data_IF_536920762603
#
_entry.id   IF_536920762603
#
_cell.length_a   1.000
_cell.length_b   1.000
_cell.length_c   1.000
_cell.angle_alpha   90.00
_cell.angle_beta   90.00
_cell.angle_gamma   90.00
#
_symmetry.space_group_name_H-M   'P 1'
#
loop_
_entity.id
_entity.type
_entity.pdbx_description
1 polymer ?
#
# COMPACT_ATOMS: atom_id res chain seq x y z
N UNK A 1 27.08 24.78 12.31
CA UNK A 1 26.69 23.41 11.37
C UNK A 1 25.88 22.53 11.87
N UNK A 2 25.78 22.04 12.87
CA UNK A 2 25.18 20.52 13.25
C UNK A 2 23.47 21.05 13.27
N UNK A 3 23.42 22.41 13.88
CA UNK A 3 22.09 22.83 14.24
C UNK A 3 20.89 22.75 13.00
N UNK A 4 21.52 22.87 11.74
CA UNK A 4 21.08 23.26 10.88
C UNK A 4 21.13 21.71 9.91
N UNK A 5 22.11 20.72 10.08
CA UNK A 5 21.16 19.43 9.44
C UNK A 5 20.74 18.73 10.42
N UNK A 6 20.58 18.87 11.25
CA UNK A 6 19.28 18.67 12.27
C UNK A 6 18.09 18.84 11.94
N UNK A 7 17.57 20.17 11.89
CA UNK A 7 16.60 20.65 10.80
C UNK A 7 16.36 20.30 9.97
N UNK A 8 17.05 20.13 9.27
CA UNK A 8 17.01 19.25 8.14
C UNK A 8 16.44 17.76 7.73
N UNK A 9 17.14 17.70 8.62
CA UNK A 9 16.50 15.50 8.37
C UNK A 9 15.10 15.26 9.15
N UNK A 10 15.02 16.07 10.32
CA UNK A 10 13.86 16.37 10.91
C UNK A 10 12.48 16.93 9.62
N UNK A 11 12.72 17.85 9.06
CA UNK A 11 11.84 18.13 8.36
C UNK A 11 11.92 17.14 6.91
N UNK A 12 12.81 16.26 6.47
CA UNK A 12 12.58 15.42 5.46
C UNK A 12 12.19 14.09 6.08
N UNK A 13 12.21 13.63 7.10
CA UNK A 13 11.23 12.96 7.58
C UNK A 13 9.85 13.09 7.96
N UNK A 14 9.73 14.30 7.99
CA UNK A 14 8.09 15.25 8.14
C UNK A 14 7.00 14.90 6.97
N UNK A 15 8.24 14.94 5.50
CA UNK A 15 7.71 15.29 4.07
C UNK A 15 7.74 13.64 3.99
N UNK A 16 8.90 12.87 4.09
CA UNK A 16 8.76 11.25 3.92
C UNK A 16 7.30 10.82 4.06
N UNK A 17 6.87 10.86 5.97
CA UNK A 17 5.78 10.73 6.25
C UNK A 17 4.36 10.47 5.48
N UNK A 18 4.43 11.51 4.97
CA UNK A 18 2.98 11.63 3.91
C UNK A 18 2.90 10.83 2.64
N UNK A 19 4.03 10.73 1.96
CA UNK A 19 4.43 9.94 0.92
C UNK A 19 4.58 8.45 0.81
N UNK A 20 5.20 8.17 2.07
CA UNK A 20 5.82 6.96 2.10
C UNK A 20 5.09 5.64 2.26
N UNK A 21 3.62 5.62 2.67
CA UNK A 21 2.34 4.99 3.62
C UNK A 21 1.37 5.85 3.49
N UNK A 22 0.80 6.15 1.97
CA UNK A 22 -0.72 5.89 1.82
C UNK A 22 -1.58 5.41 2.56
N UNK A 23 -2.37 5.23 3.72
CA UNK A 23 -2.55 3.93 4.44
C UNK A 23 -4.13 3.94 4.20
N UNK A 24 -4.37 5.29 3.87
CA UNK A 24 -5.64 5.84 3.84
C UNK A 24 -5.85 5.15 2.15
N UNK A 25 -4.86 4.83 1.45
CA UNK A 25 -4.97 4.65 0.05
C UNK A 25 -5.26 3.09 0.38
N UNK A 26 -4.01 2.00 0.53
CA UNK A 26 -4.57 1.03 0.76
C UNK A 26 -5.51 0.47 2.09
N UNK A 27 -6.35 0.98 2.81
CA UNK A 27 -7.32 0.99 3.42
C UNK A 27 -8.58 1.08 2.59
N UNK A 28 -8.39 2.04 1.65
CA UNK A 28 -9.82 2.01 0.77
C UNK A 28 -9.60 0.74 -0.06
N UNK A 29 -8.79 0.60 -0.89
CA UNK A 29 -8.44 -0.88 -1.51
C UNK A 29 -8.75 -2.03 -1.18
N UNK A 30 -8.25 -2.06 0.18
CA UNK A 30 -8.64 -3.21 0.53
C UNK A 30 -9.95 -3.55 1.49
N UNK A 31 -10.78 -2.16 1.78
CA UNK A 31 -12.28 -1.93 1.82
C UNK A 31 -12.72 -2.73 0.48
N UNK A 32 -12.68 -1.86 -0.63
CA UNK A 32 -13.47 -2.33 -1.77
C UNK A 32 -13.25 -3.31 -1.95
N UNK A 33 -11.89 -4.36 -2.34
CA UNK A 33 -11.43 -5.91 -2.18
C UNK A 33 -12.47 -6.50 -1.60
N UNK A 34 -12.72 -6.21 0.05
CA UNK A 34 -13.33 -6.52 1.23
C UNK A 34 -15.03 -6.68 0.78
N UNK A 35 -15.41 -5.66 0.26
CA UNK A 35 -16.55 -5.43 -0.26
C UNK A 35 -17.05 -6.30 -1.63
N UNK A 36 -16.23 -6.25 -2.66
CA UNK A 36 -16.24 -6.99 -3.93
C UNK A 36 -15.86 -8.65 -3.66
N UNK A 37 -15.64 -8.75 -2.52
CA UNK A 37 -15.35 -10.05 -1.84
C UNK A 37 -14.10 -10.88 -2.96
N UNK A 38 -13.19 -9.61 -3.14
CA UNK A 38 -11.78 -10.27 -4.08
C UNK A 38 -10.57 -10.44 -3.09
N UNK A 39 -10.06 -11.83 -3.43
CA UNK A 39 -8.69 -12.15 -2.51
C UNK A 39 -7.65 -12.22 -3.84
N UNK A 40 -6.60 -11.53 -3.31
CA UNK A 40 -5.55 -12.16 -4.56
C UNK A 40 -4.80 -12.85 -3.76
N UNK A 41 -4.39 -13.42 -4.40
CA UNK A 41 -2.89 -15.00 -4.01
C UNK A 41 -1.69 -14.87 -4.95
N UNK A 42 -0.51 -15.10 -4.05
CA UNK A 42 0.70 -15.08 -5.16
C UNK A 42 1.38 -16.56 -5.34
N UNK A 43 1.56 -16.81 -6.59
CA UNK A 43 1.61 -18.08 -7.00
C UNK A 43 3.65 -18.69 -6.52
N UNK A 44 4.05 -19.87 -6.82
CA UNK A 44 5.09 -19.89 -6.55
C UNK A 44 6.17 -19.40 -7.61
N UNK A 45 5.86 -18.86 -8.85
CA UNK A 45 6.09 -18.50 -9.66
C UNK A 45 6.28 -17.36 -9.36
N UNK A 46 5.95 -16.35 -8.98
CA UNK A 46 5.81 -15.30 -8.45
C UNK A 46 4.48 -14.35 -8.98
N UNK A 47 3.60 -14.96 -9.54
CA UNK A 47 2.85 -14.04 -10.48
C UNK A 47 1.88 -13.73 -9.31
N UNK A 48 0.75 -12.40 -9.15
CA UNK A 48 -0.13 -12.13 -8.63
C UNK A 48 -1.54 -12.49 -9.11
N UNK A 49 -3.10 -12.99 -8.86
CA UNK A 49 -3.82 -12.86 -9.46
C UNK A 49 -5.13 -12.94 -8.32
N UNK A 50 -5.85 -12.13 -8.90
CA UNK A 50 -7.33 -11.76 -7.78
C UNK A 50 -8.32 -12.61 -8.21
N UNK A 51 -8.87 -13.38 -7.35
CA UNK A 51 -10.46 -13.86 -7.12
C UNK A 51 -11.41 -13.31 -6.72
N UNK A 52 -12.71 -13.42 -7.40
CA UNK A 52 -13.65 -12.52 -7.14
C UNK A 52 -14.49 -13.59 -5.84
N UNK A 53 -15.85 -13.73 -5.58
CA UNK A 53 -16.43 -14.08 -4.52
C UNK A 53 -16.84 -15.22 -5.03
N UNK A 54 -17.37 -15.75 -6.22
CA UNK A 54 -17.51 -16.84 -6.69
C UNK A 54 -16.48 -17.40 -7.68
N UNK A 55 -15.20 -17.00 -6.99
CA UNK A 55 -13.97 -18.34 -7.58
C UNK A 55 -13.55 -17.07 -8.89
N UNK A 56 -14.10 -17.01 -9.81
CA UNK A 56 -13.31 -16.13 -11.00
C UNK A 56 -12.33 -15.03 -11.24
N UNK A 57 -11.22 -15.20 -12.22
CA UNK A 57 -10.16 -14.54 -12.20
C UNK A 57 -10.25 -13.26 -12.52
N UNK A 58 -10.14 -12.14 -11.51
CA UNK A 58 -10.35 -10.71 -12.19
C UNK A 58 -8.95 -10.29 -11.85
N UNK A 59 -8.78 -9.20 -13.25
CA UNK A 59 -7.45 -8.85 -13.21
C UNK A 59 -7.06 -7.32 -13.33
#
# INVERSE_FOLDING_TARGET
MFKKILLTIILAMSVVGCELLSPSYWDRVNQRDREEGRRCFKRANGEYYCKDRYGNIVY
#
